data_IF_251984686572
#
_entry.id   IF_251984686572
#
_cell.length_a   1.000
_cell.length_b   1.000
_cell.length_c   1.000
_cell.angle_alpha   90.00
_cell.angle_beta   90.00
_cell.angle_gamma   90.00
#
_symmetry.space_group_name_H-M   'P 1'
#
loop_
_entity.id
_entity.type
_entity.pdbx_description
1 polymer ?
#
# COMPACT_ATOMS: atom_id res chain seq x y z
N UNK A 1 29.33 -9.95 6.54
CA UNK A 1 28.78 -8.33 6.67
C UNK A 1 27.38 -8.45 6.50
N UNK A 2 26.16 -8.16 7.48
CA UNK A 2 24.72 -8.14 6.54
C UNK A 2 24.31 -6.71 6.54
N UNK A 3 23.69 -6.95 5.16
CA UNK A 3 23.38 -5.57 5.11
C UNK A 3 22.42 -4.36 5.91
N UNK A 4 22.59 -3.43 5.81
CA UNK A 4 21.43 -2.64 6.94
C UNK A 4 19.69 -2.46 6.17
N UNK A 5 19.25 -2.90 7.06
CA UNK A 5 17.77 -2.11 6.51
C UNK A 5 17.58 -0.52 6.53
N UNK A 6 17.33 -0.25 5.04
CA UNK A 6 16.82 1.13 4.41
C UNK A 6 15.29 1.37 5.69
N UNK A 7 14.62 0.38 6.03
CA UNK A 7 12.98 1.05 7.15
C UNK A 7 13.66 1.21 8.37
N UNK A 8 14.98 0.56 9.19
CA UNK A 8 15.20 1.10 9.95
C UNK A 8 15.81 2.41 10.34
N UNK A 9 16.44 2.95 9.16
CA UNK A 9 17.39 4.04 8.99
C UNK A 9 16.09 5.18 9.12
N UNK A 10 14.71 5.01 8.52
CA UNK A 10 13.81 5.58 8.61
C UNK A 10 13.06 6.39 7.60
N UNK A 11 12.82 7.75 7.88
CA UNK A 11 12.28 8.68 6.65
C UNK A 11 13.30 9.67 6.41
N UNK A 12 14.56 9.33 7.22
CA UNK A 12 16.25 9.83 6.92
C UNK A 12 16.61 9.32 5.66
N UNK A 13 16.34 8.05 5.00
CA UNK A 13 17.22 7.44 4.33
C UNK A 13 17.03 7.98 2.79
N UNK A 14 17.62 8.31 2.03
CA UNK A 14 17.88 9.02 0.94
C UNK A 14 17.18 8.46 -0.13
N UNK A 15 16.08 8.06 -0.10
CA UNK A 15 15.42 7.16 -1.22
C UNK A 15 15.51 7.99 -2.73
N UNK A 16 15.22 9.08 -3.41
CA UNK A 16 15.73 9.95 -4.27
C UNK A 16 16.78 10.87 -4.56
N UNK A 17 17.69 10.46 -3.70
CA UNK A 17 19.20 11.35 -3.72
C UNK A 17 19.75 10.72 -5.29
N UNK A 18 19.97 11.65 -5.54
CA UNK A 18 21.17 11.25 -6.80
C UNK A 18 22.47 10.11 -6.71
N UNK A 19 22.87 10.35 -5.76
CA UNK A 19 24.19 9.84 -5.07
C UNK A 19 23.91 8.53 -4.66
N UNK A 20 22.44 7.88 -4.48
CA UNK A 20 22.27 6.96 -3.74
C UNK A 20 22.01 5.90 -5.47
N UNK A 21 22.95 4.82 -5.36
CA UNK A 21 22.60 3.51 -6.17
C UNK A 21 22.21 2.44 -5.88
N UNK A 22 20.94 1.73 -6.72
CA UNK A 22 20.24 1.18 -5.98
C UNK A 22 20.79 -0.36 -7.12
N UNK A 23 21.17 -1.41 -6.42
CA UNK A 23 21.43 -2.70 -6.82
C UNK A 23 20.19 -3.96 -6.98
N UNK A 24 19.65 -4.24 -7.55
CA UNK A 24 19.05 -5.56 -7.84
C UNK A 24 19.65 -6.66 -7.86
N UNK A 25 19.43 -7.97 -6.87
CA UNK A 25 19.85 -9.18 -6.84
C UNK A 25 18.73 -10.07 -7.62
N UNK A 26 18.96 -10.98 -8.49
CA UNK A 26 18.53 -11.70 -8.37
C UNK A 26 18.44 -13.35 -7.73
N UNK A 27 17.05 -14.19 -8.15
CA UNK A 27 17.30 -15.15 -7.01
C UNK A 27 18.41 -16.42 -8.08
N UNK A 28 18.84 -16.24 -8.99
CA UNK A 28 19.96 -16.85 -9.65
C UNK A 28 21.49 -16.00 -9.52
N UNK A 29 21.09 -15.76 -8.36
CA UNK A 29 22.78 -14.76 -8.14
C UNK A 29 23.07 -13.91 -9.12
N UNK A 30 22.70 -13.44 -9.93
CA UNK A 30 22.94 -12.20 -10.96
C UNK A 30 22.18 -11.29 -10.28
N UNK A 31 23.62 -10.40 -10.59
CA UNK A 31 23.31 -8.73 -10.23
C UNK A 31 23.45 -7.43 -11.25
N UNK A 32 22.11 -6.79 -11.61
CA UNK A 32 21.73 -5.56 -12.27
C UNK A 32 21.81 -4.76 -11.22
N UNK A 33 22.03 -3.12 -11.98
CA UNK A 33 21.79 -1.81 -11.52
C UNK A 33 19.78 -1.86 -11.47
N UNK A 34 19.92 -1.68 -10.46
CA UNK A 34 18.49 -1.54 -9.80
C UNK A 34 17.72 -0.44 -9.79
N UNK A 35 16.33 -0.47 -9.87
CA UNK A 35 15.66 0.98 -9.46
C UNK A 35 14.68 0.96 -10.53
N UNK A 36 13.47 1.99 -10.08
CA UNK A 36 12.52 2.64 -10.93
C UNK A 36 11.33 1.01 -10.74
N UNK A 37 10.48 1.09 -11.57
CA UNK A 37 9.35 0.29 -11.86
C UNK A 37 9.51 -1.16 -12.03
N UNK A 38 10.73 -1.65 -12.84
CA UNK A 38 10.55 -2.63 -13.08
C UNK A 38 11.45 -3.66 -12.25
N UNK A 39 12.33 -3.15 -11.76
CA UNK A 39 12.75 -3.53 -10.43
C UNK A 39 12.45 -3.73 -9.01
N UNK A 40 11.16 -2.36 -8.68
CA UNK A 40 10.08 -2.81 -7.92
C UNK A 40 9.16 -4.00 -8.20
N UNK A 41 8.63 -4.23 -9.45
CA UNK A 41 7.67 -5.37 -9.38
C UNK A 41 8.18 -6.87 -9.07
N UNK A 42 9.39 -6.89 -9.46
CA UNK A 42 10.53 -8.02 -9.50
C UNK A 42 10.86 -8.56 -8.06
N UNK A 43 11.02 -7.32 -7.56
CA UNK A 43 11.02 -7.21 -5.82
C UNK A 43 10.18 -7.65 -4.90
N UNK A 44 8.53 -6.87 -5.33
CA UNK A 44 7.74 -7.80 -4.93
C UNK A 44 7.35 -8.68 -5.47
N UNK A 45 7.45 -9.18 -6.66
CA UNK A 45 7.11 -10.99 -6.92
C UNK A 45 8.43 -11.81 -6.49
N UNK A 46 8.97 -11.25 -5.08
CA UNK A 46 9.91 -12.07 -4.84
C UNK A 46 11.31 -12.74 -5.46
N UNK A 47 11.18 -12.12 -7.19
CA UNK A 47 12.15 -12.63 -8.13
C UNK A 47 13.02 -11.80 -7.98
N UNK A 48 13.34 -10.84 -7.26
CA UNK A 48 14.63 -10.45 -6.98
C UNK A 48 14.61 -9.79 -5.79
N UNK A 49 16.00 -9.22 -5.29
CA UNK A 49 16.09 -8.56 -4.10
C UNK A 49 16.32 -7.53 -4.41
N UNK A 50 16.13 -6.01 -4.05
CA UNK A 50 17.04 -4.56 -3.51
C UNK A 50 17.26 -4.34 -2.86
N UNK A 51 18.27 -3.55 -3.21
CA UNK A 51 19.39 -2.84 -2.27
C UNK A 51 20.08 -1.57 -2.95
N UNK A 52 20.40 -0.39 -1.69
CA UNK A 52 20.94 0.35 -1.98
C UNK A 52 21.98 0.71 -1.42
N UNK A 53 22.99 1.42 -2.22
CA UNK A 53 24.39 1.96 -1.56
C UNK A 53 24.26 3.27 -1.27
N UNK A 54 24.16 4.14 0.46
CA UNK A 54 24.37 5.11 0.11
C UNK A 54 25.55 5.82 0.49
N UNK A 55 26.00 6.71 -0.16
CA UNK A 55 27.65 7.14 0.61
C UNK A 55 26.82 8.08 1.51
N UNK A 56 27.95 8.24 2.37
CA UNK A 56 28.50 8.42 3.65
C UNK A 56 30.19 9.21 3.18
N UNK A 57 30.25 10.05 4.42
CA UNK A 57 31.37 10.83 4.02
C UNK A 57 32.57 10.46 3.97
N UNK A 58 32.61 9.28 4.62
CA UNK A 58 33.75 8.57 4.41
C UNK A 58 33.98 6.41 4.07
N UNK A 59 32.74 6.95 4.08
CA UNK A 59 32.06 4.64 3.62
C UNK A 59 30.75 5.00 2.93
N UNK A 60 30.93 3.75 1.96
CA UNK A 60 29.63 3.51 1.62
C UNK A 60 28.78 2.46 2.31
N UNK A 61 27.86 2.63 2.56
CA UNK A 61 26.95 1.24 3.40
C UNK A 61 25.48 0.71 2.91
N UNK A 62 25.93 -0.63 2.43
CA UNK A 62 24.97 -1.19 1.87
C UNK A 62 23.40 -1.48 2.76
N UNK A 63 22.13 -1.29 1.74
CA UNK A 63 21.35 -1.09 2.76
C UNK A 63 20.08 -2.58 1.69
N UNK A 64 19.48 -2.89 2.40
CA UNK A 64 18.04 -3.69 1.79
C UNK A 64 17.49 -2.79 1.92
N UNK A 65 16.17 -2.87 0.69
CA UNK A 65 15.11 -2.15 1.06
C UNK A 65 14.07 -3.24 0.65
N UNK A 66 13.91 -3.58 2.30
CA UNK A 66 12.96 -4.32 3.23
C UNK A 66 11.29 -3.54 3.15
N UNK A 67 11.58 -2.15 2.87
CA UNK A 67 10.35 -1.60 2.90
C UNK A 67 9.84 -1.06 1.35
N UNK A 68 9.50 -2.01 0.69
CA UNK A 68 9.02 -1.97 -0.65
C UNK A 68 7.80 -0.79 -1.04
N UNK A 69 7.25 -0.53 0.15
CA UNK A 69 6.22 0.74 -0.15
C UNK A 69 6.47 2.17 -0.13
N UNK A 70 7.54 2.18 0.85
CA UNK A 70 8.36 3.61 0.89
C UNK A 70 9.18 4.01 -0.61
N UNK A 71 10.14 2.64 -0.48
CA UNK A 71 10.53 2.92 -2.16
C UNK A 71 9.55 3.57 -2.95
N UNK A 72 8.43 2.26 -3.07
CA UNK A 72 7.34 3.17 -4.28
C UNK A 72 7.36 4.43 -4.34
N UNK A 73 6.46 4.94 -3.03
CA UNK A 73 6.31 6.10 -2.90
C UNK A 73 7.23 7.00 -2.91
N UNK A 74 8.70 6.70 -2.46
CA UNK A 74 9.50 8.10 -3.01
C UNK A 74 10.11 8.14 -4.76
N UNK A 75 9.76 7.28 -5.42
CA UNK A 75 10.21 7.21 -6.25
C UNK A 75 9.01 7.28 -7.58
N UNK A 76 7.48 7.48 -6.71
CA UNK A 76 6.27 8.32 -7.16
C UNK A 76 5.72 7.05 -8.26
N UNK A 77 6.12 5.87 -7.68
CA UNK A 77 5.50 4.19 -7.97
C UNK A 77 4.24 4.49 -7.06
N UNK A 78 3.08 4.77 -7.70
CA UNK A 78 1.75 5.04 -7.62
C UNK A 78 1.78 3.43 -8.07
N UNK A 79 0.87 2.49 -6.64
CA UNK A 79 -0.29 1.02 -6.80
C UNK A 79 0.34 0.34 -8.25
N UNK A 80 0.37 -0.85 -7.93
CA UNK A 80 0.07 -2.27 -8.65
C UNK A 80 -2.01 -2.35 -8.50
N UNK A 81 -2.32 -2.22 -9.64
CA UNK A 81 -3.47 -2.89 -9.85
C UNK A 81 -3.86 -4.15 -9.73
N UNK A 82 -3.07 -4.81 -10.26
CA UNK A 82 -3.20 -6.51 -10.45
C UNK A 82 -3.54 -6.74 -9.30
N UNK A 83 -2.38 -6.37 -8.35
CA UNK A 83 -2.92 -6.51 -6.38
C UNK A 83 -3.70 -6.31 -5.99
N UNK A 84 -3.38 -4.77 -6.38
CA UNK A 84 -5.14 -4.40 -5.31
C UNK A 84 -6.21 -4.31 -5.41
N UNK A 85 -6.13 -4.70 -7.04
CA UNK A 85 -7.72 -4.53 -7.44
C UNK A 85 -8.05 -2.82 -7.73
N UNK A 86 -7.33 -1.92 -7.69
CA UNK A 86 -7.81 -0.80 -7.20
C UNK A 86 -6.74 0.26 -8.32
N UNK A 87 -7.93 0.76 -9.21
CA UNK A 87 -7.09 1.53 -10.59
C UNK A 87 -6.94 2.90 -9.84
N UNK A 88 -5.66 3.55 -9.93
CA UNK A 88 -5.84 5.44 -9.99
C UNK A 88 -6.64 5.98 -10.32
N UNK A 89 -8.27 6.02 -9.69
CA UNK A 89 -8.78 7.74 -10.13
C UNK A 89 -10.10 7.16 -9.00
N UNK A 90 -10.56 8.56 -9.00
CA UNK A 90 -11.66 8.95 -8.35
C UNK A 90 -12.49 7.69 -8.01
N UNK A 91 -13.01 6.66 -6.86
CA UNK A 91 -14.06 5.37 -6.89
C UNK A 91 -14.97 6.14 -6.99
N UNK A 92 -16.20 5.82 -7.78
CA UNK A 92 -17.38 6.15 -7.80
C UNK A 92 -17.73 4.77 -6.43
N UNK A 93 -18.06 4.75 -5.09
CA UNK A 93 -18.29 4.33 -3.63
C UNK A 93 -19.81 4.30 -3.78
N UNK A 94 -20.55 3.48 -3.37
CA UNK A 94 -22.06 3.38 -3.02
C UNK A 94 -21.35 2.90 -1.14
N UNK A 95 -22.37 3.16 -0.31
CA UNK A 95 -22.33 2.99 0.82
C UNK A 95 -23.49 2.58 1.67
N UNK A 96 -23.57 1.53 2.33
CA UNK A 96 -24.87 1.75 3.67
C UNK A 96 -24.36 1.30 4.45
N UNK A 97 -24.91 2.26 5.84
CA UNK A 97 -24.78 1.09 6.99
C UNK A 97 -25.44 -0.24 7.48
N UNK A 98 -24.01 -0.90 8.01
CA UNK A 98 -24.75 -2.77 8.00
C UNK A 98 -25.71 -2.79 9.14
N UNK A 99 -26.63 -3.01 9.25
CA UNK A 99 -28.06 -2.83 10.03
C UNK A 99 -28.03 -4.06 10.53
N UNK A 100 -27.59 -4.95 10.73
CA UNK A 100 -27.25 -6.61 10.83
C UNK A 100 -26.44 -6.80 12.30
N UNK A 101 -25.39 -5.71 12.43
CA UNK A 101 -24.63 -6.12 13.73
C UNK A 101 -25.13 -4.86 14.74
N UNK A 102 -25.36 -5.17 15.89
CA UNK A 102 -25.58 -3.91 17.16
C UNK A 102 -24.77 -3.16 17.37
N UNK A 103 -24.96 -2.15 16.21
CA UNK A 103 -24.60 -0.36 15.80
C UNK A 103 -24.58 -0.13 17.58
N UNK A 104 -23.74 0.01 18.06
CA UNK A 104 -23.47 0.33 19.16
C UNK A 104 -23.28 2.00 19.01
N UNK A 105 -24.26 2.90 19.51
CA UNK A 105 -23.93 4.24 18.89
C UNK A 105 -22.80 5.37 19.45
N UNK A 106 -21.85 4.39 20.51
CA UNK A 106 -21.48 5.11 21.51
C UNK A 106 -19.62 4.38 20.94
N UNK A 107 -20.08 3.59 20.07
CA UNK A 107 -18.84 3.02 19.49
C UNK A 107 -18.41 4.28 18.11
N UNK A 108 -16.84 4.82 18.13
CA UNK A 108 -16.66 5.85 17.56
C UNK A 108 -16.81 5.27 16.03
N UNK A 109 -16.16 3.84 15.94
CA UNK A 109 -16.08 3.14 14.27
C UNK A 109 -17.49 2.61 14.16
N UNK A 110 -18.21 2.50 12.81
CA UNK A 110 -19.56 2.07 12.56
C UNK A 110 -18.51 0.78 11.76
N UNK A 111 -19.58 0.15 11.35
CA UNK A 111 -19.64 -1.08 9.85
C UNK A 111 -20.18 -0.79 8.82
N UNK A 112 -19.64 -0.31 7.53
CA UNK A 112 -20.55 -0.25 6.72
C UNK A 112 -20.87 -1.41 5.34
N UNK A 113 -21.42 -1.47 4.74
CA UNK A 113 -21.14 -1.98 2.99
C UNK A 113 -20.90 -1.17 2.11
N UNK A 114 -19.98 -1.11 1.76
CA UNK A 114 -19.28 -0.79 0.56
C UNK A 114 -19.23 -1.37 -0.98
N UNK A 115 -20.00 -1.03 -2.04
CA UNK A 115 -19.70 -1.18 -3.73
C UNK A 115 -19.21 -0.20 -4.41
N UNK A 116 -18.25 -0.78 -5.28
CA UNK A 116 -17.51 -0.03 -6.25
C UNK A 116 -17.98 -0.31 -7.63
N UNK A 117 -18.64 1.14 -8.22
CA UNK A 117 -19.49 1.02 -9.51
C UNK A 117 -18.93 1.29 -10.74
N UNK A 118 -17.21 1.68 -10.40
CA UNK A 118 -15.75 1.99 -11.22
C UNK A 118 -15.56 0.50 -11.65
N UNK A 119 -15.84 -0.90 -11.21
CA UNK A 119 -15.57 -2.22 -11.62
C UNK A 119 -14.16 -2.75 -10.63
N UNK A 120 -13.43 -1.90 -9.97
CA UNK A 120 -12.91 -2.21 -9.16
C UNK A 120 -13.28 -2.90 -7.74
N UNK A 121 -12.12 -4.08 -7.36
CA UNK A 121 -11.83 -4.78 -6.35
C UNK A 121 -11.11 -4.54 -5.25
N UNK A 122 -11.46 -4.41 -4.08
CA UNK A 122 -10.80 -4.63 -3.27
C UNK A 122 -10.20 -5.84 -2.55
N UNK A 123 -8.93 -5.59 -2.71
CA UNK A 123 -7.95 -7.18 -2.69
C UNK A 123 -6.80 -6.42 -1.47
N UNK A 124 -6.41 -5.31 -1.31
CA UNK A 124 -5.83 -4.48 -0.41
C UNK A 124 -6.84 -3.34 0.86
N UNK A 125 -6.78 -3.64 1.79
CA UNK A 125 -7.65 -2.89 2.30
C UNK A 125 -6.58 -1.76 2.85
N UNK A 126 -5.48 -1.87 3.34
CA UNK A 126 -4.44 -0.18 3.20
C UNK A 126 -4.69 0.53 2.08
N UNK A 127 -4.60 -0.40 0.87
CA UNK A 127 -4.75 0.72 -0.12
C UNK A 127 -5.97 1.17 -0.48
N UNK A 128 -7.01 0.81 -0.34
CA UNK A 128 -8.43 1.27 -0.58
C UNK A 128 -8.40 2.37 0.81
N UNK A 129 -7.95 2.26 1.97
CA UNK A 129 -7.96 2.71 3.07
C UNK A 129 -7.72 4.74 2.81
N UNK A 130 -5.88 4.13 1.54
CA UNK A 130 -5.23 5.24 1.23
C UNK A 130 -6.07 6.35 0.52
N UNK A 131 -6.81 5.46 -0.70
CA UNK A 131 -6.99 6.17 -1.51
C UNK A 131 -8.52 6.57 -1.25
N UNK A 132 -9.23 6.35 -0.05
CA UNK A 132 -10.63 6.92 0.21
C UNK A 132 -10.17 8.17 1.45
N UNK A 133 -8.90 8.03 2.15
CA UNK A 133 -8.26 8.84 2.94
C UNK A 133 -8.25 10.14 1.83
N UNK A 134 -7.61 10.40 0.90
CA UNK A 134 -7.27 10.87 -0.09
C UNK A 134 -8.37 11.61 -0.81
N UNK A 135 -9.72 10.76 -0.71
CA UNK A 135 -10.66 10.96 -2.11
C UNK A 135 -11.62 11.88 -1.06
N UNK A 136 -12.20 11.17 0.09
CA UNK A 136 -13.35 11.37 0.37
C UNK A 136 -13.06 11.65 2.62
N UNK A 137 -11.88 11.62 2.79
CA UNK A 137 -11.26 12.01 3.97
C UNK A 137 -11.56 10.87 5.11
N UNK A 138 -12.11 10.10 4.59
CA UNK A 138 -12.28 8.50 5.18
C UNK A 138 -11.28 8.29 6.48
N UNK A 139 -12.00 7.67 7.25
CA UNK A 139 -10.41 6.73 8.01
C UNK A 139 -11.05 5.69 8.17
N UNK A 140 -10.69 4.86 7.22
CA UNK A 140 -10.82 3.18 7.13
C UNK A 140 -10.39 2.54 8.40
N UNK A 141 -10.71 1.79 9.33
CA UNK A 141 -9.97 0.75 9.88
C UNK A 141 -9.10 -0.26 9.19
N UNK A 142 -7.86 -0.49 9.17
CA UNK A 142 -7.16 -0.79 8.93
C UNK A 142 -6.74 -2.76 9.16
N UNK A 143 -7.25 -2.74 10.58
CA UNK A 143 -6.92 -3.85 11.95
C UNK A 143 -8.39 -4.02 11.84
N UNK A 144 -8.79 -5.22 11.57
CA UNK A 144 -10.26 -6.28 12.37
C UNK A 144 -11.15 -6.00 11.55
N UNK A 145 -11.55 -7.62 10.97
CA UNK A 145 -12.80 -7.66 10.63
C UNK A 145 -13.57 -6.70 9.16
N UNK A 146 -12.62 -6.74 8.10
CA UNK A 146 -13.24 -6.46 6.89
C UNK A 146 -13.54 -7.86 5.95
N UNK A 147 -14.75 -7.86 5.34
CA UNK A 147 -14.81 -9.19 4.32
C UNK A 147 -15.22 -8.70 2.97
N UNK A 148 -15.84 -9.31 2.21
CA UNK A 148 -16.44 -9.11 1.07
C UNK A 148 -17.01 -10.64 0.55
N UNK A 149 -18.61 -10.03 0.41
CA UNK A 149 -19.17 -11.17 -0.40
C UNK A 149 -19.44 -10.56 -2.03
N UNK A 150 -19.81 -11.88 -2.77
CA UNK A 150 -20.28 -11.63 -4.50
C UNK A 150 -21.48 -12.11 -4.42
N UNK A 151 -22.39 -11.33 -4.84
CA UNK A 151 -23.75 -11.30 -5.33
C UNK A 151 -23.90 -11.78 -6.83
N UNK A 152 -25.06 -11.49 -6.97
CA UNK A 152 -25.80 -11.45 -8.56
C UNK A 152 -25.66 -9.87 -8.56
N UNK A 153 -25.65 -8.63 -7.58
CA UNK A 153 -25.52 -7.49 -7.41
C UNK A 153 -24.27 -7.02 -7.73
N UNK A 154 -23.28 -7.74 -7.91
CA UNK A 154 -21.51 -7.53 -7.56
C UNK A 154 -20.93 -7.60 -6.51
N UNK A 155 -19.90 -7.08 -6.34
CA UNK A 155 -18.83 -7.78 -4.90
C UNK A 155 -19.08 -6.25 -3.90
N UNK A 156 -19.30 -6.66 -3.00
CA UNK A 156 -19.62 -5.99 -1.66
C UNK A 156 -18.74 -6.24 -0.51
N UNK A 157 -18.37 -4.89 -0.10
CA UNK A 157 -17.38 -4.87 1.37
C UNK A 157 -17.95 -4.23 2.51
N UNK A 158 -17.86 -5.57 3.35
CA UNK A 158 -18.27 -4.73 4.67
C UNK A 158 -16.84 -4.20 5.44
N UNK A 159 -17.25 -3.36 5.86
CA UNK A 159 -15.22 -2.30 6.38
C UNK A 159 -15.90 -1.98 7.12
N UNK A 160 -14.75 -1.15 8.54
CA UNK A 160 -15.19 -0.60 9.57
C UNK A 160 -14.28 0.79 8.84
N UNK A 161 -14.99 1.89 9.18
CA UNK A 161 -14.94 3.43 9.36
C UNK A 161 -15.23 4.37 10.30
N UNK A 162 -14.46 5.21 10.80
CA UNK A 162 -14.14 6.40 11.79
C UNK A 162 -15.70 7.06 11.47
N UNK A 163 -17.01 7.26 12.17
CA UNK A 163 -18.29 7.54 12.41
C UNK A 163 -18.02 8.82 11.59
N UNK A 164 -17.42 9.75 12.33
CA UNK A 164 -16.90 11.38 12.09
C UNK A 164 -16.61 11.99 10.71
N UNK A 165 -15.80 10.33 10.31
CA UNK A 165 -15.38 10.45 8.88
C UNK A 165 -16.09 10.37 8.00
N UNK A 166 -17.32 10.18 7.65
CA UNK A 166 -18.04 9.68 6.46
C UNK A 166 -19.77 10.46 6.44
N UNK A 167 -19.74 11.75 7.27
CA UNK A 167 -20.41 13.10 6.96
C UNK A 167 -19.45 14.14 6.38
N UNK A 168 -19.04 14.06 5.72
CA UNK A 168 -17.60 14.95 4.87
C UNK A 168 -18.06 14.87 3.27
#
# INVERSE_FOLDING_TARGET
>A
MEPRSAAAVGKDFPYTARTTCYIEVHQDGSVTHGGGRAAYDRALASQSRLFAVWPGEWSSDLFMIDDLDEYAKAHGIKHDQERTGLTEHVHDVQWEKESYRNDNPRSPYVTIRVSLSCGCSIRSLGAFAAQMKEQRGWDVAKTGGWGSSSGPEGKTYSLRVLRRSLAN
#
